data_IF_025342846082
#
_entry.id   IF_025342846082
#
_cell.length_a   1.000
_cell.length_b   1.000
_cell.length_c   1.000
_cell.angle_alpha   90.00
_cell.angle_beta   90.00
_cell.angle_gamma   90.00
#
_symmetry.space_group_name_H-M   'P 1'
#
loop_
_entity.id
_entity.type
_entity.pdbx_description
1 polymer ?
#
# COMPACT_ATOMS: atom_id res chain seq x y z
N UNK A 1 -5.54 -15.57 -6.15
CA UNK A 1 -4.71 -15.11 -5.58
C UNK A 1 -4.43 -13.66 -4.85
N UNK A 2 -3.83 -13.50 -3.98
CA UNK A 2 -4.52 -12.40 -3.18
C UNK A 2 -3.28 -11.51 -3.52
N UNK A 3 -3.65 -10.10 -3.52
CA UNK A 3 -3.20 -9.01 -4.26
C UNK A 3 -2.99 -7.82 -3.33
N UNK A 4 -1.73 -7.40 -3.13
CA UNK A 4 -1.75 -6.66 -1.94
C UNK A 4 -0.91 -5.24 -2.42
N UNK A 5 -1.04 -4.07 -2.09
CA UNK A 5 -0.25 -2.93 -2.59
C UNK A 5 0.46 -2.42 -1.79
N UNK A 6 1.43 -1.85 -1.82
CA UNK A 6 2.64 -1.54 -0.69
C UNK A 6 2.59 0.18 -0.97
N UNK A 7 2.67 0.73 0.08
CA UNK A 7 2.66 2.37 -0.44
C UNK A 7 3.74 3.16 0.98
N UNK A 8 5.14 2.84 0.23
CA UNK A 8 6.24 3.17 0.83
C UNK A 8 7.25 3.71 -0.02
N UNK A 9 7.61 5.26 0.52
CA UNK A 9 8.59 5.85 -0.37
C UNK A 9 10.02 4.83 -0.40
N UNK A 10 10.30 4.83 0.43
CA UNK A 10 12.11 3.86 0.37
C UNK A 10 11.50 2.26 -0.60
N UNK A 11 12.09 3.29 -1.90
CA UNK A 11 12.23 1.80 -3.03
C UNK A 11 12.96 0.50 -2.43
N UNK A 12 14.42 0.54 -1.53
CA UNK A 12 14.82 -0.58 -1.54
C UNK A 12 14.04 -1.15 -0.64
N UNK A 13 12.91 -0.48 0.46
CA UNK A 13 12.73 -1.27 1.52
C UNK A 13 11.05 -1.92 1.09
N UNK A 14 10.34 -0.97 -0.56
CA UNK A 14 9.50 -1.49 -0.83
C UNK A 14 9.60 -2.69 -1.43
N UNK A 15 10.44 -2.85 -2.33
CA UNK A 15 11.03 -3.85 -3.41
C UNK A 15 11.61 -4.90 -2.25
N UNK A 16 11.81 -5.05 -1.09
CA UNK A 16 12.57 -5.94 -0.34
C UNK A 16 11.21 -6.78 -0.01
N UNK A 17 10.08 -5.94 0.66
CA UNK A 17 8.70 -6.27 1.18
C UNK A 17 8.00 -6.86 0.00
N UNK A 18 7.99 -6.59 -1.43
CA UNK A 18 7.27 -7.31 -2.26
C UNK A 18 8.17 -8.80 -2.81
N UNK A 19 8.99 -8.81 -2.45
CA UNK A 19 10.27 -9.77 -2.77
C UNK A 19 9.85 -10.92 -2.01
N UNK A 20 9.77 -10.90 -0.84
CA UNK A 20 9.25 -11.72 0.20
C UNK A 20 7.87 -11.65 -0.16
N UNK A 21 7.00 -11.27 -0.19
CA UNK A 21 5.62 -11.75 -0.30
C UNK A 21 5.39 -12.20 -1.48
N UNK A 22 6.14 -12.06 -2.75
CA UNK A 22 5.52 -12.42 -3.81
C UNK A 22 6.45 -14.42 -3.79
N UNK A 23 7.38 -14.52 -2.77
CA UNK A 23 7.73 -15.79 -2.75
C UNK A 23 6.75 -16.52 -1.63
N UNK A 24 5.67 -15.92 -1.38
CA UNK A 24 4.44 -16.33 -0.84
C UNK A 24 3.47 -16.42 -1.62
N UNK A 25 3.41 -16.38 -3.09
CA UNK A 25 2.72 -15.93 -4.30
C UNK A 25 1.09 -15.19 -4.19
N UNK A 26 2.13 -14.34 -3.26
CA UNK A 26 1.03 -12.83 -3.33
C UNK A 26 1.44 -11.90 -4.47
N UNK A 27 0.28 -11.70 -4.85
CA UNK A 27 0.79 -10.49 -6.05
C UNK A 27 1.19 -8.72 -5.59
N UNK A 28 2.08 -8.19 -6.15
CA UNK A 28 2.69 -7.11 -5.38
C UNK A 28 2.43 -5.74 -5.91
N UNK A 29 1.49 -5.19 -5.97
CA UNK A 29 2.05 -3.49 -6.49
C UNK A 29 2.71 -2.68 -5.53
N UNK A 30 3.28 -1.61 -5.88
CA UNK A 30 3.81 -0.95 -5.24
C UNK A 30 3.62 0.31 -5.89
N UNK A 31 3.48 1.79 -4.77
CA UNK A 31 3.12 3.18 -5.11
C UNK A 31 4.58 3.75 -4.20
N UNK A 32 4.87 4.74 -4.31
CA UNK A 32 6.02 5.56 -4.01
C UNK A 32 5.75 7.09 -3.24
N UNK A 33 4.49 7.49 -3.60
CA UNK A 33 3.79 8.36 -3.09
C UNK A 33 2.58 8.47 -2.12
N UNK A 34 2.08 8.91 -1.57
CA UNK A 34 0.97 8.78 -0.56
C UNK A 34 -0.54 9.33 -1.36
N UNK A 35 0.04 10.33 -2.53
CA UNK A 35 -1.25 10.34 -3.52
C UNK A 35 -1.57 9.04 -4.88
N UNK A 36 -0.62 8.81 -5.05
CA UNK A 36 -0.50 7.44 -5.95
C UNK A 36 -1.24 6.84 -5.58
N UNK A 37 -0.62 6.22 -4.15
CA UNK A 37 -1.00 4.83 -3.31
C UNK A 37 -3.10 5.06 -3.13
N UNK A 38 -3.18 6.40 -2.80
CA UNK A 38 -4.40 6.83 -2.87
C UNK A 38 -4.92 6.36 -4.21
N UNK A 39 -4.56 6.91 -5.13
CA UNK A 39 -5.34 6.46 -6.28
C UNK A 39 -5.01 4.47 -6.43
N UNK A 40 -4.34 4.14 -6.59
CA UNK A 40 -4.30 3.05 -7.06
C UNK A 40 -4.85 2.10 -6.02
N UNK A 41 -5.13 2.46 -4.75
CA UNK A 41 -5.86 1.84 -3.86
C UNK A 41 -7.65 1.83 -4.25
N UNK A 42 -7.81 3.16 -4.84
CA UNK A 42 -9.62 3.43 -4.67
C UNK A 42 -9.88 2.79 -6.36
N UNK A 43 -8.68 2.89 -7.18
CA UNK A 43 -8.90 2.30 -8.52
C UNK A 43 -9.14 0.47 -8.84
N UNK A 44 -7.96 -0.29 -8.00
CA UNK A 44 -8.07 -1.35 -7.86
C UNK A 44 -8.28 -2.33 -7.38
N UNK A 45 -8.83 -3.41 -6.82
CA UNK A 45 -9.36 -4.49 -5.77
C UNK A 45 -8.17 -5.40 -5.13
N UNK A 46 -8.01 -4.74 -4.06
CA UNK A 46 -6.60 -5.04 -3.28
C UNK A 46 -6.92 -6.05 -2.04
N UNK A 47 -6.45 -6.80 -1.70
CA UNK A 47 -6.82 -8.17 -0.39
C UNK A 47 -6.17 -7.44 1.22
N UNK A 48 -4.90 -6.24 0.57
CA UNK A 48 -4.44 -6.27 1.95
C UNK A 48 -3.86 -4.94 0.97
N UNK A 49 -3.42 -3.66 2.12
CA UNK A 49 -2.83 -2.55 1.97
C UNK A 49 -1.39 -2.55 3.00
N UNK A 50 -0.28 -2.55 2.84
CA UNK A 50 0.47 -2.22 3.53
C UNK A 50 1.04 -0.81 3.16
N UNK A 51 0.82 0.37 4.60
CA UNK A 51 1.05 2.02 4.18
C UNK A 51 2.12 2.19 5.10
N UNK A 52 3.18 2.66 4.87
CA UNK A 52 4.32 3.44 5.57
C UNK A 52 3.20 5.25 6.10
N UNK A 53 4.01 5.16 7.55
CA UNK A 53 3.27 6.03 8.50
C UNK A 53 4.05 7.31 7.76
N UNK A 54 4.95 7.45 7.39
CA UNK A 54 6.07 8.33 7.28
C UNK A 54 6.34 8.58 5.75
N UNK A 55 5.42 8.78 5.06
CA UNK A 55 5.11 9.29 3.46
C UNK A 55 5.54 10.40 3.53
N UNK A 56 6.47 11.02 2.47
CA UNK A 56 6.59 12.47 2.16
C UNK A 56 5.27 12.81 1.60
N UNK A 57 4.67 14.32 2.07
CA UNK A 57 3.83 14.95 1.61
C UNK A 57 2.36 14.51 1.90
N UNK A 58 2.07 13.27 2.28
CA UNK A 58 0.89 12.72 3.09
C UNK A 58 0.85 11.99 3.53
N UNK A 59 0.73 12.56 5.16
CA UNK A 59 0.59 11.51 5.70
C UNK A 59 -0.41 10.35 6.08
N UNK A 60 0.55 9.33 6.09
CA UNK A 60 0.09 8.29 6.07
C UNK A 60 -1.53 7.84 6.80
N UNK A 61 -1.86 8.19 7.78
CA UNK A 61 -2.86 7.88 9.01
C UNK A 61 -3.99 8.93 7.85
N UNK A 62 -3.90 9.83 7.29
CA UNK A 62 -4.65 10.67 6.19
C UNK A 62 -5.21 9.53 4.92
N UNK A 63 -3.89 9.10 4.35
CA UNK A 63 -4.26 7.73 3.29
C UNK A 63 -5.10 7.02 3.65
N UNK A 64 -4.67 6.31 5.16
CA UNK A 64 -5.49 5.22 5.34
C UNK A 64 -7.13 5.69 5.76
N UNK A 65 -7.48 6.97 6.00
CA UNK A 65 -8.47 7.52 6.35
C UNK A 65 -9.49 7.44 5.19
N UNK A 66 -8.60 8.13 3.98
CA UNK A 66 -9.65 8.62 2.79
C UNK A 66 -9.82 7.15 2.15
N UNK A 67 -8.78 6.04 2.26
CA UNK A 67 -9.07 4.99 1.68
C UNK A 67 -10.35 3.94 2.55
N UNK A 68 -10.05 4.47 3.92
CA UNK A 68 -11.56 3.87 4.90
C UNK A 68 -12.70 4.10 4.10
N UNK A 69 -12.76 5.56 4.03
CA UNK A 69 -14.21 6.65 3.27
C UNK A 69 -14.93 5.49 2.01
N UNK A 70 -14.02 4.59 1.71
CA UNK A 70 -15.04 4.34 0.29
C UNK A 70 -14.44 2.80 0.27
N UNK A 71 -13.45 2.01 1.03
CA UNK A 71 -12.93 0.38 0.68
C UNK A 71 -12.99 0.36 2.05
N UNK A 72 -12.80 -1.00 2.23
CA UNK A 72 -12.70 -1.63 3.47
C UNK A 72 -12.57 -2.63 3.58
N UNK A 73 -10.82 -1.94 2.79
CA UNK A 73 -9.55 -3.44 2.78
C UNK A 73 -8.87 -3.40 4.18
N UNK A 74 -8.45 -4.39 4.48
CA UNK A 74 -7.55 -4.41 5.62
C UNK A 74 -6.47 -3.68 5.59
N UNK A 75 -6.00 -2.65 6.31
CA UNK A 75 -4.82 -2.03 6.07
C UNK A 75 -3.55 -2.22 7.44
N UNK A 76 -2.69 -2.81 7.11
CA UNK A 76 -1.39 -2.92 7.75
C UNK A 76 -0.11 -1.71 8.13
N UNK A 77 -0.42 -0.68 8.65
CA UNK A 77 0.55 0.26 9.22
C UNK A 77 1.64 0.23 9.79
N UNK A 78 2.87 0.79 8.86
CA UNK A 78 4.27 0.56 9.33
C UNK A 78 4.69 1.77 9.62
#
# INVERSE_FOLDING_TARGET
MSKILIIEDEVAIADLEKDYLELSDFKVDICNTGDEGLKTALAGDYDLIILDLMLPGMDGFEVCKKIREEKNIPILMV
#
